data_IF_598321355643
#
_entry.id   IF_598321355643
#
_cell.length_a   1.000
_cell.length_b   1.000
_cell.length_c   1.000
_cell.angle_alpha   90.00
_cell.angle_beta   90.00
_cell.angle_gamma   90.00
#
_symmetry.space_group_name_H-M   'P 1'
#
loop_
_entity.id
_entity.type
_entity.pdbx_description
1 polymer ?
#
# COMPACT_ATOMS: atom_id res chain seq x y z
N UNK A 1 -0.05 1.50 29.40
CA UNK A 1 -1.54 1.46 29.73
C UNK A 1 -2.32 0.82 28.69
N UNK A 2 -3.39 0.69 28.86
CA UNK A 2 -4.46 0.14 27.12
C UNK A 2 -5.29 1.72 26.63
N UNK A 3 -4.51 1.50 25.20
CA UNK A 3 -5.10 2.90 24.80
C UNK A 3 -6.55 3.09 24.20
N UNK A 4 -6.95 1.83 24.48
CA UNK A 4 -8.37 1.62 23.91
C UNK A 4 -9.51 1.93 25.67
N UNK A 5 -8.80 2.03 26.54
CA UNK A 5 -9.65 2.11 28.35
C UNK A 5 -9.82 3.81 28.37
N UNK A 6 -11.13 4.16 28.29
CA UNK A 6 -11.47 5.52 28.12
C UNK A 6 -12.01 5.83 29.25
N UNK A 7 -12.09 5.23 30.42
CA UNK A 7 -12.09 5.42 32.13
C UNK A 7 -11.21 5.67 32.66
N UNK A 8 -10.05 5.95 32.43
CA UNK A 8 -9.17 6.43 33.41
C UNK A 8 -7.99 7.02 33.00
N UNK A 9 -7.00 7.79 33.74
CA UNK A 9 -5.79 8.61 33.16
C UNK A 9 -4.82 7.97 32.36
N UNK A 10 -4.76 6.52 32.85
CA UNK A 10 -3.52 5.75 32.23
C UNK A 10 -4.20 5.46 30.89
N UNK A 11 -5.09 5.12 30.21
CA UNK A 11 -5.67 4.70 29.02
C UNK A 11 -5.83 6.09 28.24
N UNK A 12 -6.10 7.33 29.23
CA UNK A 12 -5.71 8.11 27.94
C UNK A 12 -4.16 9.41 27.41
N UNK A 13 -3.57 8.70 28.29
CA UNK A 13 -2.04 9.15 28.38
C UNK A 13 -1.84 7.48 27.45
N UNK A 14 -2.03 6.46 27.22
CA UNK A 14 -1.97 5.75 26.09
C UNK A 14 -2.26 6.14 25.06
N UNK A 15 -3.33 6.18 25.20
CA UNK A 15 -4.53 6.63 23.77
C UNK A 15 -3.69 7.98 22.98
N UNK A 16 -3.28 9.32 24.14
CA UNK A 16 -2.42 10.53 23.43
C UNK A 16 -1.28 9.93 22.43
N UNK A 17 -0.60 8.81 23.48
CA UNK A 17 0.90 8.82 23.05
C UNK A 17 0.41 7.88 21.09
N UNK A 18 -0.60 6.95 21.42
CA UNK A 18 -0.77 6.61 19.51
C UNK A 18 -1.50 7.53 18.80
N UNK A 19 -1.69 8.65 19.44
CA UNK A 19 -2.62 9.55 18.57
C UNK A 19 -1.21 10.59 17.81
N UNK A 20 -0.38 11.13 18.92
CA UNK A 20 0.86 11.37 18.52
C UNK A 20 1.89 10.84 17.46
N UNK A 21 1.64 9.40 17.59
CA UNK A 21 2.75 8.46 16.94
C UNK A 21 2.05 8.47 15.54
N UNK A 22 0.83 8.23 15.58
CA UNK A 22 -0.06 8.78 14.38
C UNK A 22 -0.13 10.11 13.38
N UNK A 23 -0.14 10.55 13.98
CA UNK A 23 0.59 12.53 13.57
C UNK A 23 2.39 12.51 13.11
N UNK A 24 2.66 11.79 14.10
CA UNK A 24 4.46 12.26 13.30
C UNK A 24 4.36 11.05 11.96
N UNK A 25 3.88 9.99 11.87
CA UNK A 25 3.86 9.11 11.04
C UNK A 25 2.94 9.32 9.58
N UNK A 26 1.77 10.15 9.86
CA UNK A 26 0.90 11.21 8.58
C UNK A 26 2.15 12.09 7.93
N UNK A 27 2.70 12.67 9.21
CA UNK A 27 3.19 14.12 8.70
C UNK A 27 4.53 13.46 7.51
N UNK A 28 5.18 12.86 8.16
CA UNK A 28 6.56 11.85 7.30
C UNK A 28 5.98 11.37 5.93
N UNK A 29 4.63 11.08 5.50
CA UNK A 29 4.24 10.90 4.11
C UNK A 29 3.54 12.56 3.54
N UNK A 30 2.92 13.15 4.03
CA UNK A 30 1.99 14.72 3.69
C UNK A 30 0.73 13.86 4.00
N UNK A 31 0.59 13.09 4.72
CA UNK A 31 -1.64 12.28 4.75
C UNK A 31 -1.94 12.95 5.97
N UNK A 32 -3.20 12.82 6.31
CA UNK A 32 -3.90 12.99 7.11
C UNK A 32 -3.41 12.12 8.11
N UNK A 33 -3.67 12.05 9.59
CA UNK A 33 -3.29 11.10 10.54
C UNK A 33 -4.93 10.14 10.51
N UNK A 34 -5.70 10.36 10.07
CA UNK A 34 -7.00 9.33 10.46
C UNK A 34 -6.98 8.49 8.69
N UNK A 35 -5.86 8.72 7.90
CA UNK A 35 -5.38 7.95 7.06
C UNK A 35 -4.62 6.77 7.10
N UNK A 36 -4.09 6.84 8.91
CA UNK A 36 -3.34 6.25 8.90
C UNK A 36 -3.58 4.69 9.75
N UNK A 37 -3.75 3.60 9.32
CA UNK A 37 -3.93 2.27 10.44
C UNK A 37 -2.91 1.62 10.72
N UNK A 38 -2.96 1.04 12.18
CA UNK A 38 -2.05 0.46 12.54
C UNK A 38 -1.72 -0.77 12.85
N UNK A 39 -0.92 -1.40 12.13
CA UNK A 39 -0.87 -2.76 11.57
C UNK A 39 0.55 -3.79 12.30
N UNK A 40 0.92 -4.59 12.16
CA UNK A 40 1.74 -5.52 13.23
C UNK A 40 2.99 -5.32 12.00
N UNK A 41 2.79 -4.92 10.99
CA UNK A 41 4.30 -4.73 9.83
C UNK A 41 3.68 -5.02 8.22
N UNK A 42 4.08 -4.68 7.11
CA UNK A 42 3.94 -4.31 5.81
C UNK A 42 3.30 -5.61 5.29
N UNK A 43 3.62 -6.97 6.34
CA UNK A 43 3.16 -7.84 5.40
C UNK A 43 1.25 -7.78 5.74
N UNK A 44 0.76 -7.57 7.04
CA UNK A 44 -0.42 -7.15 7.29
C UNK A 44 -1.18 -6.12 6.55
N UNK A 45 -0.14 -5.05 6.36
CA UNK A 45 -0.63 -3.88 5.71
C UNK A 45 -0.92 -4.56 3.93
N UNK A 46 0.07 -4.96 3.78
CA UNK A 46 -0.31 -5.45 2.24
C UNK A 46 -1.40 -6.91 1.67
N UNK A 47 -1.76 -7.53 2.66
CA UNK A 47 -2.69 -8.36 2.71
C UNK A 47 -4.07 -7.87 2.89
N UNK A 48 -4.02 -6.71 4.03
CA UNK A 48 -5.13 -5.64 4.37
C UNK A 48 -5.46 -4.86 2.97
N UNK A 49 -4.72 -4.23 2.44
CA UNK A 49 -4.55 -3.47 0.95
C UNK A 49 -5.21 -4.05 0.01
N UNK A 50 -4.76 -5.71 -0.25
CA UNK A 50 -5.10 -6.05 -1.32
C UNK A 50 -6.42 -6.74 -1.54
N UNK A 51 -6.30 -7.81 0.15
CA UNK A 51 -7.69 -8.52 0.21
C UNK A 51 -9.08 -7.61 0.44
N UNK A 52 -8.63 -6.65 1.45
CA UNK A 52 -9.53 -5.49 1.41
C UNK A 52 -10.53 -5.00 0.27
N UNK A 53 -9.65 -3.97 -0.89
CA UNK A 53 -9.42 -3.48 -1.87
C UNK A 53 -10.53 -4.85 -2.92
N UNK A 54 -9.62 -5.40 -3.21
CA UNK A 54 -10.17 -6.48 -4.04
C UNK A 54 -11.51 -7.13 -3.88
N UNK A 55 -11.78 -7.96 -2.74
CA UNK A 55 -12.67 -7.98 -1.74
C UNK A 55 -14.38 -6.92 -2.23
N UNK A 56 -13.92 -6.00 -1.75
CA UNK A 56 -14.95 -4.72 -1.64
C UNK A 56 -15.12 -3.93 -3.21
N UNK A 57 -14.66 -3.96 -4.20
CA UNK A 57 -15.31 -3.76 -5.19
C UNK A 57 -15.21 -4.92 -6.15
N UNK A 58 -14.73 -6.47 -6.13
CA UNK A 58 -15.17 -7.33 -6.93
C UNK A 58 -16.92 -7.47 -7.83
N UNK A 59 -17.56 -7.10 -6.59
CA UNK A 59 -19.19 -7.04 -7.07
C UNK A 59 -19.82 -5.73 -7.77
N UNK A 60 -18.36 -4.78 -8.24
CA UNK A 60 -18.83 -3.57 -9.13
C UNK A 60 -17.93 -3.16 -10.13
N UNK A 61 -16.77 -3.90 -9.81
CA UNK A 61 -15.66 -2.98 -11.04
C UNK A 61 -15.08 -4.62 -11.47
N UNK A 62 -15.13 -5.52 -10.81
CA UNK A 62 -14.27 -6.59 -11.50
C UNK A 62 -13.75 -7.32 -10.39
N UNK A 63 -12.56 -8.47 -10.98
CA UNK A 63 -11.66 -9.46 -10.07
C UNK A 63 -10.79 -9.86 -10.75
N UNK A 64 -10.03 -8.56 -11.52
CA UNK A 64 -8.44 -8.55 -12.13
C UNK A 64 -7.68 -7.75 -11.52
N UNK A 65 -6.19 -8.69 -11.24
CA UNK A 65 -5.36 -7.52 -10.30
C UNK A 65 -4.18 -7.72 -11.13
N UNK A 66 -3.32 -6.47 -10.95
CA UNK A 66 -2.45 -6.38 -11.49
C UNK A 66 -1.17 -6.05 -10.46
N UNK A 67 0.09 -6.95 -10.77
CA UNK A 67 1.18 -6.90 -10.12
C UNK A 67 2.41 -6.95 -10.48
N UNK A 68 3.38 -7.12 -10.17
CA UNK A 68 4.92 -6.96 -10.61
C UNK A 68 5.75 -8.10 -10.00
N UNK A 69 6.36 -9.10 -11.12
CA UNK A 69 7.04 -10.02 -10.51
C UNK A 69 8.18 -10.23 -9.30
N UNK A 70 8.50 -8.36 -9.47
CA UNK A 70 9.86 -8.82 -8.67
C UNK A 70 8.97 -7.67 -7.31
N UNK A 71 7.87 -8.22 -6.70
CA UNK A 71 7.50 -7.54 -5.63
C UNK A 71 8.13 -8.79 -4.71
N UNK A 72 7.65 -8.02 -3.16
CA UNK A 72 8.20 -9.04 -2.29
C UNK A 72 7.04 -10.42 -1.99
N UNK A 73 7.83 -11.41 -1.07
CA UNK A 73 7.00 -12.41 -1.34
C UNK A 73 5.43 -12.30 -0.88
N UNK A 74 6.03 -11.27 0.50
CA UNK A 74 4.20 -11.21 1.29
C UNK A 74 2.95 -10.29 0.52
N UNK A 75 3.34 -9.75 -1.22
CA UNK A 75 2.22 -9.18 -2.12
C UNK A 75 1.86 -10.66 -3.10
N UNK A 76 3.21 -11.28 -3.89
CA UNK A 76 2.81 -12.52 -4.31
C UNK A 76 2.25 -13.41 -3.85
N UNK A 77 2.23 -13.94 -2.84
CA UNK A 77 1.45 -15.04 -2.00
C UNK A 77 -0.04 -14.62 -1.53
N UNK A 78 -0.21 -13.23 -1.24
CA UNK A 78 -1.56 -12.44 -1.10
C UNK A 78 -2.14 -12.90 -2.60
N UNK A 79 -1.79 -12.01 -3.76
CA UNK A 79 -2.32 -12.26 -5.03
C UNK A 79 -2.68 -13.55 -5.11
N UNK A 80 -1.55 -14.40 -5.14
CA UNK A 80 -1.59 -15.94 -5.42
C UNK A 80 -3.02 -16.19 -4.54
N UNK A 81 -3.42 -15.73 -3.85
CA UNK A 81 -4.21 -16.39 -2.38
C UNK A 81 -5.67 -15.77 -3.48
N UNK A 82 -5.58 -14.48 -3.86
CA UNK A 82 -6.91 -13.82 -4.79
C UNK A 82 -6.94 -14.77 -5.45
N UNK A 83 -6.21 -15.35 -6.46
CA UNK A 83 -6.63 -16.21 -7.80
C UNK A 83 -6.96 -17.71 -7.37
N UNK A 84 -6.71 -18.24 -6.20
CA UNK A 84 -7.50 -19.23 -5.58
C UNK A 84 -8.88 -19.09 -4.88
N UNK A 85 -9.04 -17.64 -4.86
CA UNK A 85 -10.60 -16.84 -4.60
C UNK A 85 -11.42 -16.69 -5.63
N UNK A 86 -10.99 -16.93 -7.11
CA UNK A 86 -11.45 -16.42 -8.30
C UNK A 86 -11.14 -15.26 -8.84
N UNK A 87 -10.19 -14.50 -8.13
CA UNK A 87 -9.74 -13.33 -9.30
C UNK A 87 -8.60 -13.77 -10.42
N UNK A 88 -8.49 -13.13 -11.34
CA UNK A 88 -7.16 -13.36 -11.91
C UNK A 88 -6.33 -12.14 -11.88
N UNK A 89 -5.29 -12.44 -11.76
CA UNK A 89 -3.82 -11.96 -12.08
C UNK A 89 -2.89 -11.68 -13.20
N UNK A 90 -2.25 -10.74 -13.50
CA UNK A 90 -1.65 -10.34 -14.00
C UNK A 90 0.13 -9.93 -13.23
N UNK A 91 0.74 -10.77 -13.96
CA UNK A 91 2.19 -10.88 -13.01
C UNK A 91 3.11 -9.73 -14.41
N UNK A 92 3.70 -8.69 -14.41
CA UNK A 92 4.27 -7.94 -15.05
C UNK A 92 5.84 -8.31 -14.91
N UNK A 93 6.39 -8.03 -15.74
CA UNK A 93 7.59 -8.48 -16.27
C UNK A 93 8.70 -6.89 -16.15
N UNK A 94 9.57 -7.05 -15.33
CA UNK A 94 10.36 -5.34 -15.62
C UNK A 94 11.36 -5.32 -16.60
N UNK A 95 11.70 -4.50 -16.86
CA UNK A 95 13.02 -4.16 -17.98
C UNK A 95 14.18 -4.81 -17.40
N UNK A 96 15.41 -4.58 -18.16
CA UNK A 96 16.99 -5.37 -18.03
C UNK A 96 16.96 -4.64 -17.01
N UNK A 97 16.79 -2.61 -16.63
CA UNK A 97 17.59 -2.05 -15.50
C UNK A 97 16.22 -2.33 -14.37
N UNK A 98 15.47 -2.86 -14.45
CA UNK A 98 14.36 -3.56 -13.25
C UNK A 98 13.04 -2.55 -12.92
N UNK A 99 12.78 -1.64 -14.04
CA UNK A 99 11.45 -0.97 -14.21
C UNK A 99 10.53 -1.42 -14.81
N UNK A 100 9.04 -1.29 -14.32
CA UNK A 100 7.99 -1.55 -14.77
C UNK A 100 8.03 -0.68 -15.81
N UNK A 101 7.45 -1.42 -16.61
CA UNK A 101 7.15 -0.53 -18.60
C UNK A 101 5.89 -0.10 -18.02
N UNK A 102 6.27 1.18 -18.63
CA UNK A 102 4.71 1.86 -18.64
C UNK A 102 3.84 1.75 -19.40
N UNK A 103 3.81 1.20 -20.53
CA UNK A 103 3.36 0.86 -21.72
C UNK A 103 2.54 -0.24 -21.35
N UNK A 104 3.26 -1.40 -21.31
CA UNK A 104 2.99 -2.79 -20.68
C UNK A 104 2.08 -2.60 -19.59
N UNK A 105 2.44 -1.67 -18.95
CA UNK A 105 1.31 -1.55 -17.59
C UNK A 105 -0.14 -1.15 -17.90
N UNK A 106 0.14 -0.23 -18.75
CA UNK A 106 -1.65 0.39 -19.08
C UNK A 106 -2.12 -0.09 -20.29
N UNK A 107 -1.30 -1.37 -21.10
CA UNK A 107 -2.00 -2.06 -22.13
C UNK A 107 -2.77 -3.65 -21.20
N UNK A 108 -1.95 -3.83 -19.95
CA UNK A 108 -2.23 -4.68 -18.78
C UNK A 108 -3.91 -4.59 -18.13
N UNK A 109 -4.08 -3.47 -18.38
CA UNK A 109 -5.40 -2.47 -17.37
C UNK A 109 -6.05 -3.04 -18.33
N UNK A 110 -7.92 -3.96 -17.77
CA UNK A 110 -8.69 -4.36 -18.12
C UNK A 110 -9.92 -3.27 -17.74
N UNK A 111 -11.16 -3.93 -18.56
CA UNK A 111 -12.31 -3.19 -18.09
C UNK A 111 -12.62 -3.68 -16.16
N UNK A 112 -12.20 -4.68 -16.19
CA UNK A 112 -12.58 -5.43 -14.95
C UNK A 112 -10.83 -5.45 -14.05
N UNK A 113 -10.16 -4.18 -14.17
CA UNK A 113 -9.39 -5.06 -13.38
C UNK A 113 -9.51 -3.46 -11.90
N UNK A 114 -9.52 -4.13 -10.97
CA UNK A 114 -10.23 -3.40 -9.84
C UNK A 114 -8.51 -3.00 -9.02
N UNK A 115 -7.58 -3.26 -8.98
CA UNK A 115 -5.98 -3.30 -8.84
C UNK A 115 -5.22 -3.75 -8.61
N UNK A 116 -4.06 -2.45 -9.25
CA UNK A 116 -2.71 -2.84 -9.14
C UNK A 116 -1.69 -2.18 -7.87
N UNK A 117 -0.88 -3.24 -7.36
CA UNK A 117 0.18 -3.49 -6.73
C UNK A 117 1.10 -3.48 -7.36
N UNK A 118 2.26 -2.27 -6.79
CA UNK A 118 3.59 -2.24 -6.96
C UNK A 118 4.58 -1.38 -5.50
N UNK A 119 5.16 -2.19 -5.64
CA UNK A 119 6.60 -1.79 -4.63
C UNK A 119 7.07 -0.82 -5.02
N UNK A 120 7.69 0.40 -4.46
CA UNK A 120 8.28 1.66 -4.87
C UNK A 120 9.51 1.27 -4.76
N UNK A 121 10.55 0.56 -3.83
CA UNK A 121 11.67 0.47 -3.77
C UNK A 121 11.98 -0.62 -3.53
N UNK A 122 13.12 -1.66 -4.49
CA UNK A 122 12.73 -3.33 -4.61
C UNK A 122 13.95 -3.66 -3.39
N UNK A 123 13.37 -4.40 -2.63
CA UNK A 123 14.33 -5.00 -1.64
C UNK A 123 15.82 -5.69 -2.09
N UNK A 124 15.59 -6.12 -2.95
CA UNK A 124 17.03 -6.82 -3.41
C UNK A 124 17.87 -5.77 -4.18
N UNK A 125 17.44 -5.26 -5.68
CA UNK A 125 18.52 -4.69 -6.76
C UNK A 125 18.16 -2.98 -6.48
N UNK A 126 17.00 -2.19 -5.25
CA UNK A 126 17.34 -1.10 -4.89
C UNK A 126 16.43 -0.25 -5.97
N UNK A 127 16.01 -0.62 -7.15
CA UNK A 127 15.61 -0.28 -8.24
C UNK A 127 14.36 0.67 -7.36
N UNK A 128 14.35 2.14 -7.90
CA UNK A 128 13.01 2.99 -7.64
C UNK A 128 11.79 2.95 -8.55
N UNK A 129 10.65 2.30 -8.51
CA UNK A 129 9.33 2.65 -9.57
C UNK A 129 8.98 3.76 -9.83
N UNK A 130 8.48 3.91 -10.76
CA UNK A 130 7.94 4.92 -11.45
C UNK A 130 6.25 5.29 -10.75
N UNK A 131 6.41 5.72 -9.58
CA UNK A 131 5.18 5.59 -8.86
C UNK A 131 4.21 6.63 -9.14
N UNK A 132 4.54 7.92 -9.28
CA UNK A 132 3.77 8.97 -9.70
C UNK A 132 3.06 8.44 -10.91
N UNK A 133 3.63 8.36 -12.08
CA UNK A 133 3.22 7.95 -13.71
C UNK A 133 2.30 6.69 -13.48
N UNK A 134 2.76 5.54 -12.42
CA UNK A 134 1.50 4.17 -12.35
C UNK A 134 0.60 4.72 -11.49
N UNK A 135 0.72 6.10 -10.72
CA UNK A 135 -0.42 6.34 -9.69
C UNK A 135 -1.59 7.25 -10.68
N UNK A 136 -0.95 8.61 -11.92
CA UNK A 136 -1.85 8.65 -12.78
C UNK A 136 -2.23 7.80 -13.76
N UNK A 137 -1.82 6.78 -14.29
CA UNK A 137 -2.64 5.35 -15.31
C UNK A 137 -3.81 4.87 -14.35
N UNK A 138 -3.33 4.68 -13.56
CA UNK A 138 -4.37 3.92 -12.68
C UNK A 138 -5.47 4.74 -12.48
N UNK A 139 -5.26 6.14 -11.74
CA UNK A 139 -6.45 7.32 -11.05
C UNK A 139 -7.15 7.23 -12.52
N UNK A 140 -6.65 7.27 -14.01
CA UNK A 140 -7.47 7.71 -15.01
C UNK A 140 -8.39 6.78 -15.39
N UNK A 141 -8.01 5.16 -15.64
CA UNK A 141 -8.43 3.66 -15.70
C UNK A 141 -9.83 3.82 -14.36
N UNK A 142 -9.55 4.67 -13.33
CA UNK A 142 -10.29 3.84 -12.08
C UNK A 142 -10.10 2.88 -11.24
N UNK A 143 -8.72 2.44 -11.52
CA UNK A 143 -8.07 1.56 -11.10
C UNK A 143 -7.69 1.66 -9.84
N UNK A 144 -7.91 0.94 -8.30
CA UNK A 144 -7.35 1.26 -6.89
C UNK A 144 -5.67 0.67 -7.06
N UNK A 145 -4.51 1.73 -6.78
CA UNK A 145 -3.25 1.64 -6.60
C UNK A 145 -3.22 1.56 -5.08
N UNK A 146 -2.45 0.46 -4.87
CA UNK A 146 -2.21 0.10 -3.95
C UNK A 146 -0.13 0.13 -4.00
N UNK A 147 0.92 0.44 -3.30
CA UNK A 147 1.82 0.43 -3.01
C UNK A 147 2.68 0.34 -1.73
N UNK A 148 3.46 -0.63 -2.11
CA UNK A 148 4.23 -1.13 -0.97
C UNK A 148 5.59 -0.05 -0.85
N UNK A 149 5.38 0.71 0.70
CA UNK A 149 6.81 1.51 0.81
C UNK A 149 7.34 0.91 2.05
N UNK A 150 7.32 -0.23 2.11
CA UNK A 150 8.77 -0.87 3.44
C UNK A 150 9.81 -0.59 2.96
N UNK A 151 10.65 -0.44 2.03
CA UNK A 151 11.81 0.14 1.81
C UNK A 151 12.02 1.41 1.50
N UNK A 152 10.74 2.26 0.99
CA UNK A 152 10.84 3.90 0.90
C UNK A 152 10.57 4.79 1.84
N UNK A 153 9.82 4.24 2.73
CA UNK A 153 9.37 4.89 3.80
C UNK A 153 11.04 5.42 4.72
N UNK A 154 11.03 6.65 4.94
CA UNK A 154 12.09 7.23 5.11
C UNK A 154 13.50 7.39 4.90
N UNK A 155 13.62 7.15 3.20
CA UNK A 155 14.67 6.77 2.33
C UNK A 155 14.44 7.50 1.25
N UNK A 156 13.18 7.75 0.53
CA UNK A 156 13.04 8.44 -0.68
C UNK A 156 11.82 9.48 0.05
N UNK A 157 11.75 10.95 -0.88
CA UNK A 157 10.46 11.63 -0.46
C UNK A 157 9.27 10.79 -0.91
N UNK A 158 8.32 10.86 0.00
CA UNK A 158 6.67 10.66 0.03
C UNK A 158 6.14 11.75 0.21
N UNK A 159 5.06 12.35 -0.78
CA UNK A 159 4.33 12.96 -0.70
C UNK A 159 2.92 12.50 -0.98
N UNK A 160 2.06 11.97 -0.32
CA UNK A 160 0.56 11.72 -0.16
C UNK A 160 -0.18 12.59 -1.40
N UNK A 161 0.03 13.66 -1.00
CA UNK A 161 -0.72 14.70 -1.52
C UNK A 161 -0.68 14.76 -3.25
N UNK A 162 0.18 14.43 -3.45
CA UNK A 162 0.88 14.67 -5.11
C UNK A 162 0.79 13.26 -5.95
N UNK A 163 1.24 12.43 -5.04
CA UNK A 163 1.22 11.02 -5.48
C UNK A 163 -0.07 10.55 -5.40
N UNK A 164 -0.71 10.12 -6.62
CA UNK A 164 -2.13 9.50 -6.89
C UNK A 164 -2.07 7.62 -6.33
N UNK A 165 -1.72 7.68 -5.05
CA UNK A 165 -1.95 6.37 -4.83
C UNK A 165 -3.02 6.08 -3.95
N UNK A 166 -3.65 5.08 -3.34
CA UNK A 166 -4.68 5.08 -2.67
C UNK A 166 -4.60 3.96 -1.37
N UNK A 167 -3.27 3.27 -1.32
CA UNK A 167 -3.23 2.37 -0.66
C UNK A 167 -1.52 2.38 -0.27
N UNK A 168 -0.98 2.55 1.30
CA UNK A 168 0.48 2.15 1.09
C UNK A 168 0.80 1.45 2.20
N UNK A 169 1.71 0.51 2.28
CA UNK A 169 2.08 -0.48 3.27
C UNK A 169 3.53 -0.04 4.10
N UNK A 170 3.22 0.33 5.20
CA UNK A 170 4.82 0.53 5.75
C UNK A 170 5.22 -0.50 6.51
N UNK A 171 6.58 -0.35 7.10
CA UNK A 171 7.10 -1.07 8.12
C UNK A 171 7.77 -0.10 9.02
N UNK A 172 8.29 -0.39 10.54
CA UNK A 172 9.23 0.32 11.22
C UNK A 172 10.26 -0.32 11.08
N UNK A 173 10.43 -1.54 11.39
CA UNK A 173 11.83 -2.01 11.75
C UNK A 173 12.60 -1.95 10.34
N UNK A 174 12.32 -1.53 8.95
CA UNK A 174 13.03 -1.24 8.15
C UNK A 174 13.45 0.51 7.91
N UNK A 175 13.17 0.90 9.03
CA UNK A 175 13.30 2.82 9.13
C UNK A 175 13.76 2.68 10.34
N UNK A 176 14.79 1.84 11.04
CA UNK A 176 15.52 1.39 12.34
C UNK A 176 13.94 1.72 13.43
N UNK A 177 12.81 1.92 13.47
CA UNK A 177 12.20 1.41 14.16
C UNK A 177 11.93 -0.22 14.80
N UNK A 178 11.36 -0.40 15.63
CA UNK A 178 11.18 -2.25 15.99
C UNK A 178 10.02 -2.80 15.08
N UNK A 179 10.09 -3.95 15.85
CA UNK A 179 9.79 -5.04 14.33
C UNK A 179 8.21 -5.12 15.19
N UNK A 180 7.39 -5.50 14.45
CA UNK A 180 6.06 -6.06 15.37
C UNK A 180 4.91 -4.93 15.03
N UNK A 181 5.70 -3.55 14.21
CA UNK A 181 4.42 -2.33 14.04
C UNK A 181 4.95 -1.70 12.44
N UNK A 182 3.46 -1.66 12.11
CA UNK A 182 3.68 -0.89 10.65
C UNK A 182 2.39 -0.03 10.56
N UNK A 183 1.54 0.46 9.49
CA UNK A 183 0.95 0.85 9.36
C UNK A 183 0.27 0.95 7.43
N UNK A 184 -0.68 1.13 7.57
CA UNK A 184 -1.65 1.10 6.28
C UNK A 184 -1.99 2.24 5.89
N UNK A 185 -1.60 3.14 4.98
CA UNK A 185 -2.08 4.77 4.35
C UNK A 185 -3.68 4.27 3.60
N UNK A 186 -4.30 4.38 3.66
CA UNK A 186 -6.02 4.23 3.40
C UNK A 186 -6.63 5.90 3.00
N UNK A 187 -6.63 5.51 1.71
CA UNK A 187 -6.93 7.13 1.36
C UNK A 187 -8.38 7.71 1.43
N UNK A 188 -8.63 9.07 1.90
CA UNK A 188 -10.04 9.51 2.37
C UNK A 188 -10.56 9.98 1.28
N UNK A 189 -9.84 10.85 0.40
CA UNK A 189 -10.73 12.13 -0.78
C UNK A 189 -9.45 11.72 -2.28
N UNK A 190 -10.63 10.85 -3.21
CA UNK A 190 -11.90 10.30 -3.20
C UNK A 190 -11.65 9.40 -1.87
N UNK A 191 -13.29 8.94 -1.36
CA UNK A 191 -12.84 7.74 -0.30
C UNK A 191 -12.43 6.39 -1.77
N UNK A 192 -11.31 5.47 -0.58
CA UNK A 192 -10.96 4.29 -1.20
C UNK A 192 -11.95 2.96 -0.52
#
# INVERSE_FOLDING_TARGET
GNPASRSHSFGWVAEAAVEEAREEVAALVNADPKEIIWTSGATESNNLAIKGAAHFYAGTKGKHIITVQTEHKAVLDTVREMERQGFEATYLEVKENGLVDLDAFRAAIRPDTVLASVMFVNNEIGVIQPIAELGEICRAQGVIFHVDAAQATGKVDIDLQKLKVDLMSFCAHKTYGPKGIGALYVRRKPRV
#
